data_IF_076483431841
#
_entry.id   IF_076483431841
#
_cell.length_a   1.000
_cell.length_b   1.000
_cell.length_c   1.000
_cell.angle_alpha   90.00
_cell.angle_beta   90.00
_cell.angle_gamma   90.00
#
_symmetry.space_group_name_H-M   'P 1'
#
loop_
_entity.id
_entity.type
_entity.pdbx_description
1 polymer ?
#
# COMPACT_ATOMS: atom_id res chain seq x y z
N UNK A 1 9.16 8.25 -28.86
CA UNK A 1 7.66 9.35 -28.64
C UNK A 1 6.91 9.45 -30.14
N UNK A 2 6.44 8.86 -30.98
CA UNK A 2 6.24 8.72 -31.88
C UNK A 2 4.93 9.86 -32.27
N UNK A 3 4.15 9.86 -31.03
CA UNK A 3 2.44 10.91 -30.90
C UNK A 3 3.05 12.01 -30.61
N UNK A 4 3.92 12.43 -29.30
CA UNK A 4 4.17 13.81 -29.02
C UNK A 4 3.28 13.80 -27.71
N UNK A 5 2.64 12.84 -28.23
CA UNK A 5 1.55 13.01 -26.39
C UNK A 5 2.24 12.48 -24.77
N UNK A 6 1.97 13.55 -24.12
CA UNK A 6 2.74 13.14 -22.90
C UNK A 6 1.63 13.22 -21.74
N UNK A 7 2.06 13.00 -20.71
CA UNK A 7 1.14 12.13 -19.27
C UNK A 7 -0.11 13.09 -19.07
N UNK A 8 0.36 14.33 -18.80
CA UNK A 8 -0.79 15.54 -18.69
C UNK A 8 -2.06 15.19 -20.14
N UNK A 9 -1.62 14.88 -21.16
CA UNK A 9 -2.57 14.68 -21.94
C UNK A 9 -3.60 13.44 -21.31
N UNK A 10 -3.09 12.18 -20.64
CA UNK A 10 -3.52 11.03 -20.80
C UNK A 10 -4.28 11.29 -19.14
N UNK A 11 -3.99 12.39 -18.51
CA UNK A 11 -4.73 12.58 -17.47
C UNK A 11 -6.39 13.26 -18.31
N UNK A 12 -5.99 14.73 -19.13
CA UNK A 12 -6.58 15.48 -19.11
C UNK A 12 -7.85 14.62 -20.30
N UNK A 13 -7.14 13.33 -21.24
CA UNK A 13 -7.98 12.60 -21.38
C UNK A 13 -9.22 11.96 -20.69
N UNK A 14 -8.76 11.25 -19.41
CA UNK A 14 -8.97 10.34 -18.54
C UNK A 14 -9.98 11.49 -17.59
N UNK A 15 -9.66 12.72 -17.40
CA UNK A 15 -10.70 13.45 -16.47
C UNK A 15 -12.14 14.16 -17.62
N UNK A 16 -11.85 13.89 -18.91
CA UNK A 16 -13.09 13.34 -19.93
C UNK A 16 -14.12 12.72 -19.64
N UNK A 17 -13.66 11.38 -19.21
CA UNK A 17 -14.16 10.46 -19.05
C UNK A 17 -15.40 10.29 -18.48
N UNK A 18 -16.68 9.85 -19.55
CA UNK A 18 -18.25 9.84 -18.43
C UNK A 18 -18.38 9.24 -17.26
N UNK A 19 -17.85 9.68 -16.54
CA UNK A 19 -18.21 8.92 -14.62
C UNK A 19 -19.47 8.17 -14.52
N UNK A 20 -20.27 8.45 -15.32
CA UNK A 20 -21.79 7.78 -15.44
C UNK A 20 -21.31 6.76 -16.11
N UNK A 21 -20.67 6.00 -16.82
CA UNK A 21 -20.59 5.16 -17.80
C UNK A 21 -20.23 4.04 -16.56
N UNK A 22 -21.11 3.02 -16.67
CA UNK A 22 -20.51 1.57 -15.62
C UNK A 22 -19.23 1.30 -15.24
N UNK A 23 -18.22 0.97 -16.75
CA UNK A 23 -17.12 1.33 -16.28
C UNK A 23 -16.11 1.86 -15.42
N UNK A 24 -16.52 3.16 -15.19
CA UNK A 24 -15.62 3.97 -14.51
C UNK A 24 -16.66 4.30 -13.42
N UNK A 25 -18.00 3.76 -12.76
CA UNK A 25 -18.80 3.72 -12.07
C UNK A 25 -17.82 3.69 -10.44
N UNK A 26 -17.38 4.47 -9.10
CA UNK A 26 -16.67 4.29 -8.38
C UNK A 26 -17.26 2.91 -7.51
N UNK A 27 -16.34 2.19 -6.71
CA UNK A 27 -16.61 0.76 -6.56
C UNK A 27 -17.55 0.03 -7.19
N UNK A 28 -17.54 -0.39 -8.29
CA UNK A 28 -18.27 -0.60 -9.20
C UNK A 28 -18.11 -1.04 -10.72
N UNK A 29 -17.24 -0.40 -10.97
CA UNK A 29 -16.15 -0.88 -11.96
C UNK A 29 -15.10 -0.72 -12.07
N UNK A 30 -13.57 0.14 -12.45
CA UNK A 30 -12.36 -0.14 -12.72
C UNK A 30 -11.92 0.24 -11.14
N UNK A 31 -10.94 -0.03 -10.75
CA UNK A 31 -10.58 0.15 -9.12
C UNK A 31 -9.48 1.12 -9.16
N UNK A 32 -8.76 1.24 -10.15
CA UNK A 32 -7.69 2.22 -10.86
C UNK A 32 -7.59 2.36 -12.05
N UNK A 33 -6.81 3.59 -12.17
CA UNK A 33 -7.17 3.86 -13.75
C UNK A 33 -5.76 4.53 -13.56
N UNK A 34 -4.29 4.27 -14.73
CA UNK A 34 -3.43 4.75 -15.03
C UNK A 34 -3.16 5.73 -16.04
N UNK A 35 -2.62 7.22 -16.26
CA UNK A 35 -2.69 7.84 -16.72
C UNK A 35 -0.81 7.46 -17.19
N UNK A 36 -0.25 7.55 -18.69
CA UNK A 36 1.08 6.82 -18.66
C UNK A 36 1.74 7.19 -19.67
N UNK A 37 2.66 7.92 -19.66
CA UNK A 37 3.50 8.30 -20.94
C UNK A 37 5.30 7.47 -20.96
N UNK A 38 6.12 7.72 -21.80
CA UNK A 38 7.25 7.37 -21.61
C UNK A 38 7.93 7.42 -20.48
N UNK A 39 8.17 8.10 -19.58
CA UNK A 39 8.81 8.66 -18.43
C UNK A 39 8.20 8.34 -17.21
N UNK A 40 6.56 8.78 -17.09
CA UNK A 40 5.98 8.99 -15.73
C UNK A 40 4.43 8.30 -15.73
N UNK A 41 4.58 8.03 -14.68
CA UNK A 41 3.22 7.04 -14.62
C UNK A 41 2.15 7.86 -13.20
N UNK A 42 1.03 8.19 -13.30
CA UNK A 42 0.02 8.78 -12.52
C UNK A 42 -1.44 8.15 -12.44
N UNK A 43 -1.76 7.88 -11.70
CA UNK A 43 -2.70 7.06 -10.89
C UNK A 43 -4.10 7.99 -10.36
N UNK A 44 -5.16 7.36 -10.07
CA UNK A 44 -6.33 7.83 -9.73
C UNK A 44 -7.34 6.81 -9.16
N UNK A 45 -7.79 6.14 -8.14
CA UNK A 45 -9.01 5.11 -7.69
C UNK A 45 -10.04 5.84 -8.55
N UNK A 46 -11.00 6.58 -8.52
CA UNK A 46 -11.38 7.66 -8.68
C UNK A 46 -11.85 8.99 -9.77
N UNK A 47 -12.19 8.89 -11.28
CA UNK A 47 -12.90 9.71 -11.73
C UNK A 47 -13.44 10.65 -11.47
N UNK A 48 -13.81 11.53 -10.96
CA UNK A 48 -14.35 13.12 -10.70
C UNK A 48 -14.33 14.37 -11.68
N UNK A 49 -14.45 13.72 -13.20
CA UNK A 49 -14.18 14.94 -14.26
C UNK A 49 -12.91 15.74 -13.70
N UNK A 50 -13.36 17.06 -14.11
CA UNK A 50 -12.16 17.91 -13.65
C UNK A 50 -11.51 18.04 -12.35
N UNK A 51 -12.54 17.86 -11.32
CA UNK A 51 -11.95 18.04 -9.72
C UNK A 51 -11.23 16.17 -9.71
N UNK A 52 -10.68 15.53 -10.29
CA UNK A 52 -9.99 14.45 -10.36
C UNK A 52 -8.28 14.36 -10.12
N UNK A 53 -8.05 14.00 -8.83
CA UNK A 53 -6.45 14.17 -8.16
C UNK A 53 -5.82 12.99 -8.36
N UNK A 54 -4.54 13.20 -9.35
CA UNK A 54 -3.98 11.80 -9.37
C UNK A 54 -2.64 11.91 -9.19
N UNK A 55 -2.23 10.94 -8.33
CA UNK A 55 -1.00 10.63 -7.82
C UNK A 55 0.14 9.96 -8.43
N UNK A 56 1.30 10.45 -8.37
CA UNK A 56 2.06 9.79 -8.65
C UNK A 56 2.63 8.61 -8.43
N UNK A 57 2.88 7.51 -9.32
CA UNK A 57 3.06 6.19 -9.21
C UNK A 57 4.57 5.49 -9.91
N UNK A 58 5.47 6.59 -9.25
CA UNK A 58 6.87 6.15 -10.15
C UNK A 58 7.36 5.28 -9.19
N UNK A 59 8.51 4.70 -9.85
CA UNK A 59 9.57 3.64 -8.98
C UNK A 59 10.30 4.57 -7.93
N UNK A 60 10.59 5.98 -8.36
CA UNK A 60 11.96 6.78 -7.68
C UNK A 60 13.01 6.58 -8.82
N UNK A 61 13.91 7.42 -8.52
CA UNK A 61 15.60 7.62 -9.22
C UNK A 61 16.03 7.21 -7.91
N UNK A 62 17.13 6.70 -8.52
CA UNK A 62 18.78 6.13 -7.32
C UNK A 62 18.44 5.22 -6.48
N UNK A 63 19.23 5.33 -4.90
CA UNK A 63 18.97 4.46 -4.27
C UNK A 63 19.42 4.74 -3.01
N UNK A 64 18.51 4.50 -1.94
CA UNK A 64 19.11 5.37 -0.55
C UNK A 64 18.28 6.59 0.11
N UNK A 65 19.35 7.38 0.42
CA UNK A 65 19.19 8.60 0.31
C UNK A 65 19.38 9.33 -0.90
N UNK A 66 20.03 9.34 -2.11
CA UNK A 66 19.96 9.63 -3.52
C UNK A 66 18.36 9.60 -3.89
N UNK A 67 17.74 8.59 -3.48
CA UNK A 67 16.21 8.91 -4.01
C UNK A 67 15.42 9.22 -4.15
N UNK A 68 15.38 9.80 -5.62
CA UNK A 68 14.72 10.74 -6.46
C UNK A 68 13.00 10.72 -6.64
N UNK A 69 12.61 12.12 -7.37
CA UNK A 69 11.08 11.56 -7.93
C UNK A 69 11.35 10.88 -9.51
N UNK A 70 10.04 10.24 -10.11
CA UNK A 70 10.51 9.83 -11.65
C UNK A 70 10.62 8.18 -11.45
N UNK A 71 11.38 7.74 -12.52
CA UNK A 71 11.68 6.47 -13.45
C UNK A 71 13.47 6.46 -13.51
N UNK A 72 14.03 5.29 -13.14
CA UNK A 72 15.10 4.69 -13.56
C UNK A 72 15.04 5.12 -15.10
N UNK A 73 16.26 5.34 -15.42
CA UNK A 73 16.13 5.54 -17.14
C UNK A 73 16.72 3.89 -17.51
N UNK A 74 15.61 3.83 -19.01
CA UNK A 74 15.87 2.47 -19.34
C UNK A 74 15.79 2.89 -20.70
N UNK A 75 17.40 2.30 -21.17
CA UNK A 75 17.95 2.36 -22.58
C UNK A 75 17.33 1.28 -23.39
N UNK A 76 16.46 0.77 -22.89
CA UNK A 76 16.01 -0.54 -23.78
C UNK A 76 14.44 -0.19 -23.81
N UNK A 77 13.58 0.68 -23.56
CA UNK A 77 12.58 0.74 -23.41
C UNK A 77 11.60 2.10 -22.18
N UNK A 78 10.57 2.25 -22.70
CA UNK A 78 10.03 3.18 -21.67
C UNK A 78 10.53 2.93 -20.11
N UNK A 79 10.58 4.10 -19.55
CA UNK A 79 11.23 4.45 -17.95
C UNK A 79 9.86 3.41 -17.44
N UNK A 80 8.76 3.63 -17.72
CA UNK A 80 7.74 3.17 -17.31
C UNK A 80 6.99 1.43 -17.51
N UNK A 81 7.69 0.65 -18.24
CA UNK A 81 7.43 -0.80 -18.48
C UNK A 81 6.66 -1.67 -17.67
N UNK A 82 7.35 -1.49 -15.88
CA UNK A 82 7.47 -1.83 -14.95
C UNK A 82 5.75 -2.50 -14.42
N UNK A 83 4.91 -0.79 -15.47
CA UNK A 83 3.49 -0.78 -15.13
C UNK A 83 2.93 -2.40 -15.31
N UNK A 84 3.04 -2.84 -16.75
CA UNK A 84 2.91 -4.13 -17.17
C UNK A 84 3.98 -5.17 -17.56
N UNK A 85 5.09 -4.79 -17.04
CA UNK A 85 5.49 -6.31 -16.67
C UNK A 85 5.52 -6.74 -15.39
N UNK A 86 5.53 -6.10 -14.57
CA UNK A 86 5.40 -6.03 -12.99
C UNK A 86 4.35 -6.13 -12.14
N UNK A 87 3.43 -5.11 -12.40
CA UNK A 87 2.26 -4.85 -11.63
C UNK A 87 1.44 -4.97 -12.21
N UNK A 88 0.93 -5.17 -13.28
CA UNK A 88 -0.31 -5.74 -14.28
C UNK A 88 -0.09 -7.46 -14.37
N UNK A 89 0.93 -7.88 -13.75
CA UNK A 89 0.93 -9.52 -14.00
C UNK A 89 -0.10 -10.13 -12.70
N UNK A 90 -0.70 -11.30 -13.40
CA UNK A 90 -1.76 -12.10 -12.98
C UNK A 90 -1.23 -11.77 -11.42
N UNK A 91 -0.28 -12.57 -10.81
CA UNK A 91 -0.16 -12.57 -9.92
C UNK A 91 0.22 -11.68 -8.54
N UNK A 92 0.38 -10.32 -10.05
CA UNK A 92 0.58 -9.08 -8.57
C UNK A 92 -0.77 -8.51 -9.00
N UNK A 93 -1.16 -8.44 -9.35
CA UNK A 93 -2.90 -8.19 -9.61
C UNK A 93 -3.47 -9.07 -8.70
N UNK A 94 -3.58 -9.73 -8.14
CA UNK A 94 -4.06 -10.73 -7.25
C UNK A 94 -3.83 -10.56 -5.95
N UNK A 95 -2.54 -10.59 -5.69
CA UNK A 95 -1.51 -9.73 -4.68
C UNK A 95 -2.18 -8.29 -4.14
N UNK A 96 -2.18 -7.67 -4.87
CA UNK A 96 -2.73 -6.28 -4.80
C UNK A 96 -4.31 -6.21 -4.53
N UNK A 97 -5.30 -7.39 -4.78
CA UNK A 97 -6.65 -7.25 -4.20
C UNK A 97 -6.97 -7.66 -3.06
N UNK A 98 -5.55 -9.10 -2.87
CA UNK A 98 -6.17 -9.55 -1.54
C UNK A 98 -5.55 -8.78 -0.83
N UNK A 99 -4.07 -8.08 -0.37
CA UNK A 99 -3.93 -7.32 0.67
C UNK A 99 -3.58 -6.24 0.55
N UNK A 100 -3.93 -5.35 -0.80
CA UNK A 100 -3.21 -3.98 -0.37
C UNK A 100 -4.28 -2.92 -0.85
N UNK A 101 -5.37 -3.28 -1.62
CA UNK A 101 -6.28 -2.56 -2.04
C UNK A 101 -7.92 -2.81 -1.16
N UNK A 102 -8.29 -2.10 -0.72
CA UNK A 102 -9.17 -1.74 0.55
C UNK A 102 -10.17 -0.60 0.71
N UNK A 103 -11.16 -0.32 0.73
CA UNK A 103 -12.61 0.77 0.77
C UNK A 103 -12.17 1.49 2.15
N UNK A 104 -11.87 2.28 2.49
CA UNK A 104 -11.53 3.73 3.89
C UNK A 104 -13.20 3.36 4.28
N UNK A 105 -13.39 3.27 5.76
CA UNK A 105 -14.27 3.07 7.27
C UNK A 105 -15.49 3.41 6.16
N UNK A 106 -15.14 4.94 5.76
CA UNK A 106 -16.58 5.52 5.60
C UNK A 106 -17.20 5.34 4.03
N UNK A 107 -15.94 4.42 3.36
CA UNK A 107 -16.65 3.79 1.87
C UNK A 107 -16.44 4.85 0.90
N UNK A 108 -15.75 5.99 1.18
CA UNK A 108 -15.77 6.86 -0.04
C UNK A 108 -14.47 7.01 -1.28
N UNK A 109 -13.62 6.23 -0.11
CA UNK A 109 -12.38 6.10 -1.42
C UNK A 109 -11.88 4.98 -1.15
N UNK A 110 -10.99 4.65 -2.19
CA UNK A 110 -10.75 2.84 -2.33
C UNK A 110 -9.10 3.52 -2.39
N UNK A 111 -8.39 2.79 -1.31
CA UNK A 111 -6.70 2.94 -1.31
C UNK A 111 -6.21 1.94 -1.94
N UNK A 112 -5.17 2.56 -2.70
CA UNK A 112 -4.33 1.69 -3.45
C UNK A 112 -2.54 2.13 -3.03
N UNK A 113 -1.90 1.20 -2.88
CA UNK A 113 -0.71 1.25 -2.80
C UNK A 113 -0.03 2.31 -3.53
N UNK A 114 0.42 2.98 -3.48
CA UNK A 114 2.04 3.55 -4.15
C UNK A 114 3.18 2.62 -4.29
N UNK A 115 3.87 2.82 -5.37
CA UNK A 115 4.79 1.95 -5.79
C UNK A 115 5.68 1.62 -4.73
N UNK A 116 6.09 2.83 -3.78
CA UNK A 116 7.20 2.79 -3.10
C UNK A 116 6.47 1.69 -1.57
N UNK A 117 5.49 2.11 -1.62
CA UNK A 117 4.89 1.52 -0.27
C UNK A 117 4.85 -0.29 -0.45
N UNK A 118 4.33 -0.31 -1.71
CA UNK A 118 4.21 -2.18 -1.96
C UNK A 118 5.46 -2.81 -2.21
N UNK A 119 6.36 -1.82 -2.85
CA UNK A 119 7.96 -2.37 -2.51
C UNK A 119 8.52 -2.35 -1.42
N UNK A 120 8.32 -1.72 -0.45
CA UNK A 120 8.73 -1.83 0.85
C UNK A 120 7.78 -2.94 1.85
N UNK A 121 6.89 -3.32 0.97
CA UNK A 121 6.35 -4.32 2.27
C UNK A 121 6.72 -5.65 1.48
N UNK A 122 6.67 -5.87 0.17
CA UNK A 122 7.19 -7.00 -0.25
C UNK A 122 8.53 -7.34 -0.40
N UNK A 123 9.37 -6.69 0.06
CA UNK A 123 10.81 -6.74 0.33
C UNK A 123 11.48 -7.16 1.41
N UNK A 124 10.22 -6.95 2.36
CA UNK A 124 10.44 -7.24 4.16
C UNK A 124 9.88 -8.64 3.78
N UNK A 125 9.06 -8.84 3.13
CA UNK A 125 8.20 -10.35 3.52
C UNK A 125 8.88 -11.48 2.95
N UNK A 126 9.80 -11.16 1.13
CA UNK A 126 9.92 -11.97 0.97
C UNK A 126 11.98 -11.94 1.60
N UNK A 127 12.40 -11.24 2.24
CA UNK A 127 13.21 -12.00 3.07
C UNK A 127 13.34 -12.24 4.29
N UNK A 128 12.11 -11.87 4.97
CA UNK A 128 11.52 -12.35 5.95
C UNK A 128 11.24 -14.15 5.76
N UNK A 129 10.23 -14.56 4.49
CA UNK A 129 10.63 -16.35 4.13
C UNK A 129 11.75 -16.70 4.54
N UNK A 130 13.20 -16.09 4.29
CA UNK A 130 14.64 -17.00 4.23
C UNK A 130 15.04 -16.71 5.10
N UNK A 131 15.06 -15.88 6.21
CA UNK A 131 15.82 -14.62 7.30
C UNK A 131 14.66 -14.64 8.74
N UNK A 132 13.34 -15.13 8.71
CA UNK A 132 12.59 -15.21 9.49
C UNK A 132 12.50 -13.90 10.35
N UNK A 133 12.45 -13.85 11.83
CA UNK A 133 13.05 -12.58 12.08
C UNK A 133 14.29 -12.09 12.93
N UNK A 134 15.15 -12.88 12.09
CA UNK A 134 16.46 -12.57 12.67
C UNK A 134 16.89 -11.13 12.17
N UNK A 135 16.51 -10.34 11.38
CA UNK A 135 16.92 -9.02 11.15
C UNK A 135 15.95 -7.74 11.37
N UNK A 136 16.90 -6.67 11.52
CA UNK A 136 16.14 -5.37 11.82
C UNK A 136 15.80 -4.95 10.38
N UNK A 137 15.18 -3.87 9.63
CA UNK A 137 14.34 -3.09 9.01
C UNK A 137 14.36 -1.92 9.07
N UNK A 138 14.93 -1.09 8.44
CA UNK A 138 14.73 0.48 8.53
C UNK A 138 14.09 0.75 7.44
N UNK A 139 12.90 1.52 7.29
CA UNK A 139 11.95 2.29 6.61
C UNK A 139 11.67 3.56 6.15
N UNK A 140 12.73 4.10 5.52
CA UNK A 140 12.53 5.81 5.48
C UNK A 140 11.54 6.28 4.66
N UNK A 141 10.65 6.71 4.74
CA UNK A 141 9.91 7.38 3.89
C UNK A 141 9.59 8.69 4.22
N UNK A 142 9.28 9.60 3.34
CA UNK A 142 9.17 11.39 3.68
C UNK A 142 7.89 11.39 4.47
N UNK A 143 7.82 12.82 4.89
CA UNK A 143 6.23 13.29 5.77
C UNK A 143 5.58 13.13 4.46
N UNK A 144 4.13 12.69 4.73
CA UNK A 144 2.99 12.65 3.90
C UNK A 144 2.85 11.73 2.82
N UNK A 145 4.04 10.52 2.77
CA UNK A 145 3.98 9.51 1.67
C UNK A 145 3.07 8.37 2.49
N UNK A 146 2.00 8.40 3.37
CA UNK A 146 1.34 7.11 3.53
C UNK A 146 1.69 6.29 4.26
N UNK A 147 3.04 6.45 4.99
CA UNK A 147 3.84 5.38 6.29
C UNK A 147 2.86 4.74 6.92
N UNK A 148 1.95 5.15 7.77
CA UNK A 148 0.68 5.01 8.44
C UNK A 148 0.06 3.67 7.37
N UNK A 149 -0.29 4.04 6.22
CA UNK A 149 -1.04 2.30 5.09
C UNK A 149 0.55 1.51 5.35
N UNK A 150 1.55 1.87 4.78
CA UNK A 150 2.42 0.91 4.53
C UNK A 150 2.69 0.46 6.21
N UNK A 151 2.11 0.64 7.24
CA UNK A 151 2.31 -0.48 8.39
C UNK A 151 1.07 -0.96 8.79
N UNK A 152 0.08 -1.03 8.27
CA UNK A 152 -1.06 -1.20 7.88
C UNK A 152 -0.89 -2.60 7.24
N UNK A 153 -0.57 -2.57 6.18
CA UNK A 153 -0.30 -2.71 5.30
C UNK A 153 1.22 -4.36 5.38
N UNK A 154 2.15 -3.67 6.03
CA UNK A 154 3.14 -4.94 6.43
C UNK A 154 2.52 -5.71 7.77
N UNK A 155 1.40 -5.28 8.88
CA UNK A 155 1.18 -5.85 9.84
C UNK A 155 0.14 -7.08 9.67
N UNK A 156 -0.49 -6.80 9.07
CA UNK A 156 -1.63 -7.21 8.29
C UNK A 156 -0.75 -8.87 7.27
N UNK A 157 0.32 -8.38 6.19
CA UNK A 157 0.59 -9.25 5.72
C UNK A 157 1.30 -10.37 6.73
N UNK A 158 2.37 -9.95 7.74
CA UNK A 158 3.25 -10.72 8.49
C UNK A 158 2.56 -11.81 9.03
N UNK A 159 1.11 -11.30 9.88
CA UNK A 159 0.43 -12.33 10.37
C UNK A 159 0.00 -13.26 9.43
N UNK A 160 -0.23 -13.39 8.12
CA UNK A 160 -0.08 -14.64 7.18
C UNK A 160 0.79 -14.78 6.67
N UNK A 161 2.38 -14.66 6.69
CA UNK A 161 3.25 -14.96 6.31
C UNK A 161 3.81 -16.28 7.04
N UNK A 162 4.12 -17.42 5.97
CA UNK A 162 4.49 -18.31 6.08
C UNK A 162 5.83 -18.63 5.39
N UNK A 163 6.81 -19.71 5.65
CA UNK A 163 7.89 -20.09 5.53
C UNK A 163 7.59 -21.46 3.83
N UNK A 164 8.32 -22.30 3.92
CA UNK A 164 8.55 -22.76 2.62
C UNK A 164 7.48 -24.05 3.26
N UNK A 165 8.04 -24.52 4.61
CA UNK A 165 7.35 -25.73 5.03
C UNK A 165 6.21 -25.65 5.38
N UNK A 166 5.29 -23.66 4.96
CA UNK A 166 3.50 -23.73 5.30
C UNK A 166 3.64 -23.55 6.74
N UNK A 167 4.34 -23.02 7.81
CA UNK A 167 4.67 -22.99 9.35
C UNK A 167 4.65 -21.32 9.36
N UNK A 168 3.37 -20.90 9.54
CA UNK A 168 4.16 -19.39 10.61
C UNK A 168 5.67 -18.66 10.89
N UNK A 169 5.85 -17.99 10.79
CA UNK A 169 6.71 -17.30 10.59
C UNK A 169 6.67 -16.20 11.91
N UNK A 170 5.21 -15.46 12.15
CA UNK A 170 4.75 -14.87 12.82
C UNK A 170 3.88 -15.17 13.88
N UNK A 171 3.88 -14.85 15.06
CA UNK A 171 2.63 -15.34 15.74
C UNK A 171 1.57 -14.24 16.17
N UNK A 172 2.29 -13.12 16.40
CA UNK A 172 1.90 -11.38 16.85
C UNK A 172 2.89 -10.54 16.64
N UNK A 173 1.94 -9.42 15.64
CA UNK A 173 2.51 -8.36 15.42
C UNK A 173 2.19 -7.46 16.42
N UNK A 174 3.11 -6.75 17.14
CA UNK A 174 3.08 -5.52 17.99
C UNK A 174 3.55 -4.32 17.06
N UNK A 175 2.31 -3.07 17.38
CA UNK A 175 2.61 -2.30 16.42
C UNK A 175 2.79 -0.74 17.33
N UNK A 176 4.18 -0.33 17.75
CA UNK A 176 4.36 0.90 18.49
C UNK A 176 4.12 2.13 18.16
N UNK A 177 3.82 2.75 19.00
CA UNK A 177 3.68 4.20 17.64
C UNK A 177 3.70 4.89 19.29
N UNK A 178 4.64 6.40 18.85
CA UNK A 178 5.01 7.32 19.61
C UNK A 178 4.42 8.44 20.37
N UNK A 179 2.74 8.84 19.42
CA UNK A 179 2.36 9.71 19.09
C UNK A 179 0.83 9.81 19.59
N UNK A 180 -0.15 9.83 20.45
CA UNK A 180 -1.48 9.92 20.22
C UNK A 180 -2.48 9.88 19.14
N UNK A 181 -1.82 11.41 18.41
CA UNK A 181 -2.74 11.74 17.11
C UNK A 181 -2.62 10.74 15.79
N UNK A 182 -0.82 10.12 15.50
CA UNK A 182 -1.10 9.30 14.54
C UNK A 182 -1.08 7.57 15.06
N UNK A 183 -1.62 7.81 15.65
CA UNK A 183 -2.30 6.15 17.09
C UNK A 183 -3.57 6.41 16.00
N UNK A 184 -4.39 7.33 16.11
CA UNK A 184 -6.16 7.18 15.75
C UNK A 184 -5.84 6.52 14.12
N UNK A 185 -4.72 7.28 13.77
CA UNK A 185 -5.00 7.01 12.09
C UNK A 185 -4.54 5.53 11.31
N UNK A 186 -3.10 5.31 12.72
CA UNK A 186 -2.99 3.91 11.96
C UNK A 186 -3.59 3.02 12.61
N UNK A 187 -4.62 3.15 13.99
CA UNK A 187 -5.75 2.16 14.13
C UNK A 187 -6.71 1.85 12.89
N UNK A 188 -7.40 2.85 12.75
CA UNK A 188 -7.98 3.12 11.69
C UNK A 188 -7.87 2.44 10.46
N UNK A 189 -6.59 3.09 10.01
CA UNK A 189 -6.03 1.71 8.40
C UNK A 189 -5.91 0.93 9.08
N UNK A 190 -5.28 0.26 10.11
CA UNK A 190 -5.27 -1.59 10.18
C UNK A 190 -6.48 -2.33 10.41
N UNK A 191 -7.32 -1.14 11.30
CA UNK A 191 -9.08 -2.15 11.41
C UNK A 191 -9.97 -2.06 9.45
N UNK A 192 -9.17 -0.98 9.03
CA UNK A 192 -9.84 -1.23 7.56
C UNK A 192 -9.38 -2.32 6.66
N UNK A 193 -7.98 -3.14 7.09
CA UNK A 193 -7.67 -3.96 6.33
C UNK A 193 -8.39 -5.20 7.15
N UNK A 194 -8.97 -5.50 8.29
CA UNK A 194 -9.11 -6.48 8.48
C UNK A 194 -10.19 -6.67 8.19
N UNK A 195 -10.54 -8.30 7.69
CA UNK A 195 -11.11 -9.42 7.15
C UNK A 195 -11.77 -10.01 8.36
N UNK A 196 -11.16 -10.35 9.38
CA UNK A 196 -11.98 -11.25 9.94
C UNK A 196 -12.00 -10.25 11.68
N UNK A 197 -13.22 -10.27 12.21
CA UNK A 197 -13.29 -9.53 13.51
C UNK A 197 -12.60 -10.58 14.57
N UNK A 198 -12.04 -9.42 15.54
CA UNK A 198 -11.33 -9.83 16.97
C UNK A 198 -9.70 -10.52 16.13
N UNK A 199 -9.41 -10.03 15.19
CA UNK A 199 -7.77 -10.53 14.94
C UNK A 199 -6.64 -9.10 15.57
N UNK A 200 -7.59 -7.94 15.52
CA UNK A 200 -6.96 -7.09 16.10
C UNK A 200 -7.12 -6.40 17.20
N UNK A 201 -6.22 -5.84 18.49
CA UNK A 201 -6.11 -5.34 19.91
C UNK A 201 -5.82 -4.18 19.81
N UNK A 202 -6.32 -3.31 20.14
CA UNK A 202 -5.93 -1.97 19.99
C UNK A 202 -5.69 -1.43 21.56
N UNK A 203 -5.19 -0.79 21.93
CA UNK A 203 -4.47 -0.43 23.31
C UNK A 203 -4.57 0.88 23.43
N UNK A 204 -5.98 1.45 24.15
CA UNK A 204 -6.53 2.56 24.19
C UNK A 204 -5.31 3.33 25.04
N UNK A 205 -5.72 4.72 26.04
CA UNK A 205 -5.29 5.12 27.19
C UNK A 205 -5.55 4.94 28.17
N UNK A 206 -6.49 3.77 28.43
CA UNK A 206 -6.99 3.40 29.72
C UNK A 206 -5.96 1.97 29.93
N UNK A 207 -5.55 1.19 28.86
CA UNK A 207 -5.28 0.09 29.05
C UNK A 207 -3.74 -0.17 29.92
N UNK A 208 -3.67 -0.96 30.88
CA UNK A 208 -2.17 -1.12 31.08
C UNK A 208 -1.55 -2.23 31.01
N UNK A 209 -0.29 -2.06 31.39
CA UNK A 209 0.39 -3.62 30.86
C UNK A 209 0.26 -5.04 31.12
N UNK A 210 -0.66 -5.26 31.87
CA UNK A 210 -1.87 -6.86 32.10
C UNK A 210 -2.44 -6.73 31.18
N UNK A 211 -3.17 -5.65 30.56
CA UNK A 211 -4.02 -5.54 29.47
C UNK A 211 -3.45 -6.36 27.73
N UNK A 212 -2.25 -5.11 28.28
CA UNK A 212 -0.96 -5.70 26.91
C UNK A 212 -0.58 -7.28 26.74
N UNK A 213 0.32 -7.19 28.28
CA UNK A 213 0.43 -9.25 28.78
C UNK A 213 -0.60 -10.10 28.07
N UNK A 214 -1.83 -10.09 28.75
CA UNK A 214 -3.32 -10.94 28.11
C UNK A 214 -3.19 -10.78 26.89
N UNK A 215 -3.25 -9.93 25.99
CA UNK A 215 -3.38 -9.61 24.41
C UNK A 215 -2.17 -10.10 23.68
N UNK A 216 -1.01 -10.07 24.19
CA UNK A 216 0.05 -11.09 23.65
C UNK A 216 0.19 -12.16 23.83
N UNK A 217 -0.37 -12.83 25.22
CA UNK A 217 -0.52 -14.49 25.55
C UNK A 217 -1.95 -15.07 24.98
N UNK A 218 -2.47 -14.34 24.63
CA UNK A 218 -3.92 -14.40 23.88
C UNK A 218 -3.41 -14.89 22.45
N UNK A 219 -5.08 -15.47 21.75
CA UNK A 219 -5.04 -15.67 20.30
C UNK A 219 -5.03 -14.24 19.49
N UNK A 220 -4.65 -12.87 19.64
CA UNK A 220 -4.42 -11.75 18.93
C UNK A 220 -3.38 -11.88 18.12
N UNK A 221 -3.35 -11.70 16.99
CA UNK A 221 -2.54 -11.51 15.65
C UNK A 221 -1.92 -9.96 15.73
N UNK A 222 -2.61 -9.11 15.97
CA UNK A 222 -2.15 -7.71 15.83
C UNK A 222 -2.60 -6.79 16.81
N UNK A 223 -1.62 -6.62 17.72
CA UNK A 223 -1.82 -5.32 18.73
C UNK A 223 -1.10 -4.02 18.45
N UNK A 224 -2.17 -3.07 18.65
CA UNK A 224 -1.69 -1.92 18.49
C UNK A 224 -1.42 -1.16 19.75
N UNK A 225 -0.20 -0.13 19.80
CA UNK A 225 0.30 0.36 21.43
C UNK A 225 0.35 1.98 21.34
N UNK A 226 0.69 2.68 21.90
CA UNK A 226 1.40 3.80 22.07
C UNK A 226 2.55 3.67 22.90
#
# INVERSE_FOLDING_TARGET
>A
NSSGQSVQDAIKQLKGRDVKNRLFRFNAGVLVSFAVDWMEVYMTTQLKGSDTYFLPFNKGKGEGIDQGAGNPQNNQGPETEYLWRDLLKKESILQLIERFIFLTPDKKDIIFPRYQQRRAVNRILEDMRVNHTDRNYLIQHSAGSGKTNTIAWLAHSLVSLHDEENQNIVDTVLVVNDRIVVDRQLQDAIRSIEHQPGVIKVMDDKATSRDLADALAGNTKIVATT
#
